data_IF_047272171303
#
_entry.id   IF_047272171303
#
_cell.length_a   1.000
_cell.length_b   1.000
_cell.length_c   1.000
_cell.angle_alpha   90.00
_cell.angle_beta   90.00
_cell.angle_gamma   90.00
#
_symmetry.space_group_name_H-M   'P 1'
#
loop_
_entity.id
_entity.type
_entity.pdbx_description
1 polymer ?
#
# COMPACT_ATOMS: atom_id res chain seq x y z
N UNK A 1 -14.60 5.25 2.18
CA UNK A 1 -15.56 4.57 2.20
C UNK A 1 -14.07 2.96 2.17
N UNK A 2 -14.78 1.92 2.43
CA UNK A 2 -14.09 0.77 2.73
C UNK A 2 -15.03 0.22 1.46
N UNK A 3 -14.97 -0.05 0.78
CA UNK A 3 -15.58 -1.49 0.05
C UNK A 3 -15.35 -2.83 0.43
N UNK A 4 -16.73 -3.47 0.20
CA UNK A 4 -16.36 -4.90 1.13
C UNK A 4 -17.32 -6.14 0.31
N UNK A 5 -17.25 -7.15 0.38
CA UNK A 5 -18.04 -7.49 0.06
C UNK A 5 -19.27 -8.75 1.18
N UNK A 6 -18.76 -8.11 2.44
CA UNK A 6 -19.17 -8.58 3.83
C UNK A 6 -21.04 -8.88 3.58
N UNK A 7 -21.58 -9.78 3.86
CA UNK A 7 -22.94 -10.32 4.31
C UNK A 7 -23.92 -8.87 5.00
N UNK A 8 -24.63 -7.95 4.15
CA UNK A 8 -25.29 -7.32 4.84
C UNK A 8 -24.59 -5.68 4.85
N UNK A 9 -22.99 -5.55 4.21
CA UNK A 9 -22.44 -4.62 3.83
C UNK A 9 -23.01 -3.81 2.83
N UNK A 10 -23.59 -2.18 2.91
CA UNK A 10 -23.91 -1.38 2.10
C UNK A 10 -23.05 -1.52 0.28
N UNK A 11 -22.12 -1.93 0.75
CA UNK A 11 -20.78 -2.26 -0.70
C UNK A 11 -21.06 -3.40 -1.04
N UNK A 12 -21.94 -4.20 -0.74
CA UNK A 12 -21.74 -6.15 -0.91
C UNK A 12 -21.94 -6.34 -2.35
N UNK A 13 -22.73 -5.55 -3.24
CA UNK A 13 -23.32 -6.13 -4.80
C UNK A 13 -22.43 -4.96 -5.54
N UNK A 14 -21.70 -4.14 -4.98
CA UNK A 14 -20.92 -3.00 -5.71
C UNK A 14 -20.06 -4.01 -6.68
N UNK A 15 -20.10 -3.61 -8.09
CA UNK A 15 -19.04 -4.23 -9.22
C UNK A 15 -17.91 -4.30 -8.98
N UNK A 16 -16.80 -5.38 -8.73
CA UNK A 16 -15.46 -5.25 -8.64
C UNK A 16 -14.21 -4.27 -9.79
N UNK A 17 -15.21 -3.70 -10.81
CA UNK A 17 -14.74 -3.12 -11.70
C UNK A 17 -14.72 -1.90 -11.19
N UNK A 18 -15.79 -1.45 -10.84
CA UNK A 18 -15.89 -0.28 -10.18
C UNK A 18 -15.56 0.23 -9.05
N UNK A 19 -14.93 -0.70 -8.14
CA UNK A 19 -14.62 -0.59 -6.89
C UNK A 19 -12.88 -0.87 -7.08
N UNK A 20 -12.41 -1.30 -8.40
CA UNK A 20 -10.97 -0.91 -8.62
C UNK A 20 -10.89 0.43 -9.56
N UNK A 21 -11.80 0.72 -10.36
CA UNK A 21 -11.62 1.68 -10.88
C UNK A 21 -11.64 3.07 -9.84
N UNK A 22 -12.54 3.26 -8.45
CA UNK A 22 -12.61 3.94 -7.46
C UNK A 22 -11.29 3.91 -6.43
N UNK A 23 -10.34 3.06 -6.52
CA UNK A 23 -9.85 2.23 -5.74
C UNK A 23 -8.39 2.69 -6.44
N UNK A 24 -8.03 3.07 -7.72
CA UNK A 24 -7.09 3.68 -8.30
C UNK A 24 -7.17 4.83 -9.38
N UNK A 25 -8.14 5.74 -8.68
CA UNK A 25 -8.63 7.24 -9.34
C UNK A 25 -7.35 7.69 -8.40
N UNK A 26 -6.13 7.86 -8.85
CA UNK A 26 -4.80 8.61 -8.01
C UNK A 26 -4.94 9.61 -8.61
N UNK A 27 -5.15 10.62 -7.66
CA UNK A 27 -5.01 11.99 -7.88
C UNK A 27 -3.26 12.42 -8.52
N UNK A 28 -3.77 13.44 -9.46
CA UNK A 28 -2.42 13.86 -10.33
C UNK A 28 -2.43 13.45 -11.39
N UNK A 29 -2.79 11.73 -11.65
CA UNK A 29 -2.34 10.91 -12.39
C UNK A 29 -3.37 10.94 -13.23
N UNK A 30 -5.02 10.80 -12.75
CA UNK A 30 -6.26 10.18 -12.99
C UNK A 30 -6.95 11.15 -12.29
N UNK A 31 -8.49 11.53 -13.61
CA UNK A 31 -9.50 12.07 -13.17
C UNK A 31 -10.03 11.48 -11.68
N UNK A 32 -11.26 11.94 -10.77
CA UNK A 32 -11.98 11.08 -10.20
C UNK A 32 -13.02 9.91 -10.68
N UNK A 33 -12.91 9.03 -10.21
CA UNK A 33 -14.07 7.41 -10.98
C UNK A 33 -15.23 7.53 -10.02
N UNK A 34 -16.71 8.23 -10.08
CA UNK A 34 -17.90 8.45 -9.43
C UNK A 34 -18.03 9.55 -8.15
N UNK A 35 -16.35 10.32 -8.24
CA UNK A 35 -16.42 11.30 -6.75
C UNK A 35 -16.11 10.59 -6.23
N UNK A 36 -14.77 9.82 -6.21
CA UNK A 36 -13.78 8.87 -5.45
C UNK A 36 -12.53 9.00 -6.37
N UNK A 37 -11.53 9.35 -5.08
CA UNK A 37 -10.06 9.25 -5.29
C UNK A 37 -9.33 8.18 -4.50
N UNK A 38 -8.34 7.81 -5.02
CA UNK A 38 -7.53 6.45 -4.81
C UNK A 38 -7.40 6.13 -3.30
N UNK A 39 -7.65 4.87 -3.14
CA UNK A 39 -7.61 4.48 -1.89
C UNK A 39 -6.10 4.76 -1.02
N UNK A 40 -5.33 4.70 -2.12
CA UNK A 40 -3.73 4.81 -1.27
C UNK A 40 -3.77 6.33 -0.18
N UNK A 41 -4.39 7.50 -0.86
CA UNK A 41 -4.51 8.55 -0.22
C UNK A 41 -4.92 8.15 1.02
N UNK A 42 -5.48 7.48 2.02
CA UNK A 42 -5.58 7.04 3.04
C UNK A 42 -4.80 5.80 3.95
N UNK A 43 -5.08 4.87 2.49
CA UNK A 43 -4.25 3.52 2.75
C UNK A 43 -3.43 3.28 2.21
N UNK A 44 -2.41 3.70 2.07
CA UNK A 44 -1.29 3.14 0.84
C UNK A 44 -1.01 1.84 1.17
N UNK A 45 -0.85 1.27 2.35
CA UNK A 45 -0.43 0.32 2.76
C UNK A 45 -2.11 -0.22 3.31
N UNK A 46 -2.77 -1.35 2.81
CA UNK A 46 -4.16 -1.50 3.48
C UNK A 46 -4.03 -2.41 4.85
N UNK A 47 -2.47 -3.19 5.16
CA UNK A 47 -2.54 -4.10 6.29
C UNK A 47 -3.25 -3.68 7.31
N UNK A 48 -3.27 -2.27 7.95
CA UNK A 48 -3.94 -2.25 9.17
C UNK A 48 -5.18 -2.41 9.13
N UNK A 49 -5.35 -1.91 8.34
CA UNK A 49 -6.95 -1.64 7.49
C UNK A 49 -7.49 -3.48 7.71
N UNK A 50 -7.06 -4.35 7.13
CA UNK A 50 -7.16 -5.92 6.99
C UNK A 50 -7.24 -5.88 8.27
N UNK A 51 -6.91 -6.00 9.26
CA UNK A 51 -6.22 -6.71 10.36
C UNK A 51 -8.02 -6.01 10.89
N UNK A 52 -7.85 -4.53 11.06
CA UNK A 52 -8.97 -4.12 11.81
C UNK A 52 -10.38 -4.64 11.54
N UNK A 53 -10.61 -4.74 10.34
CA UNK A 53 -11.66 -5.71 9.12
C UNK A 53 -12.33 -7.08 10.06
N UNK A 54 -10.59 -7.45 10.27
CA UNK A 54 -10.80 -8.99 10.45
C UNK A 54 -11.11 -8.99 11.87
N UNK A 55 -10.56 -8.40 12.98
CA UNK A 55 -11.04 -8.56 14.32
C UNK A 55 -12.41 -7.49 14.54
N UNK A 56 -12.60 -6.80 13.72
CA UNK A 56 -14.25 -6.16 14.15
C UNK A 56 -15.62 -7.05 14.18
N UNK A 57 -16.45 -6.95 14.95
CA UNK A 57 -17.57 -7.61 15.53
C UNK A 57 -18.20 -8.11 14.02
N UNK A 58 -18.20 -7.71 12.96
CA UNK A 58 -19.21 -8.60 11.87
C UNK A 58 -18.14 -10.05 11.55
N UNK A 59 -16.82 -9.57 11.53
CA UNK A 59 -16.06 -11.42 11.20
C UNK A 59 -15.45 -11.37 12.01
N UNK A 60 -15.31 -10.83 13.39
CA UNK A 60 -14.84 -11.55 14.81
C UNK A 60 -13.82 -12.01 15.09
N UNK A 61 -12.60 -12.49 14.33
CA UNK A 61 -11.74 -13.23 13.91
C UNK A 61 -10.82 -12.55 15.12
N UNK A 62 -10.40 -13.62 15.91
CA UNK A 62 -9.68 -13.44 17.22
C UNK A 62 -7.70 -12.91 16.25
N UNK A 63 -6.92 -12.04 16.79
CA UNK A 63 -6.03 -11.46 16.31
C UNK A 63 -4.94 -12.66 16.17
N UNK A 64 -5.07 -13.50 17.33
CA UNK A 64 -4.03 -14.54 17.02
C UNK A 64 -4.12 -15.74 16.10
N UNK A 65 -5.45 -15.07 15.99
CA UNK A 65 -5.52 -16.44 14.24
C UNK A 65 -5.49 -16.01 12.97
N UNK A 66 -5.04 -14.17 13.20
CA UNK A 66 -4.81 -13.63 12.11
C UNK A 66 -3.40 -14.03 11.63
N UNK A 67 -3.58 -14.46 10.27
CA UNK A 67 -1.83 -14.19 9.36
C UNK A 67 -2.15 -13.02 8.45
N UNK A 68 -1.22 -12.75 7.82
CA UNK A 68 -0.93 -11.46 7.16
C UNK A 68 0.27 -11.60 6.32
N UNK A 69 -0.24 -11.70 5.35
CA UNK A 69 1.22 -11.55 3.63
C UNK A 69 0.36 -10.32 3.31
N UNK A 70 1.73 -9.41 3.04
CA UNK A 70 1.71 -7.83 2.27
C UNK A 70 2.55 -8.12 1.40
N UNK A 71 2.00 -7.34 -0.30
CA UNK A 71 2.76 -7.67 -0.94
C UNK A 71 3.03 -5.66 -1.61
N UNK A 72 3.88 -5.57 -1.70
CA UNK A 72 4.71 -4.34 -2.20
C UNK A 72 4.78 -4.36 -3.45
N UNK A 73 4.78 -3.07 -4.19
CA UNK A 73 4.91 -2.75 -5.84
C UNK A 73 6.48 -2.00 -5.75
N UNK A 74 7.22 -2.64 -5.00
CA UNK A 74 8.55 -2.02 -4.74
C UNK A 74 8.54 -0.70 -3.79
N UNK A 75 9.70 -0.82 -3.19
CA UNK A 75 10.19 0.63 -2.46
C UNK A 75 11.80 1.03 -3.38
N UNK A 76 11.69 2.87 -3.13
CA UNK A 76 12.88 3.49 -3.13
C UNK A 76 12.93 4.66 -2.09
N UNK A 77 13.89 4.18 -1.52
CA UNK A 77 14.40 5.64 0.08
C UNK A 77 14.54 7.21 -0.89
N UNK A 78 13.17 7.77 -0.95
CA UNK A 78 13.90 8.71 -1.68
C UNK A 78 13.58 9.94 -0.26
N UNK A 79 14.31 10.71 -0.41
CA UNK A 79 14.17 11.94 0.92
C UNK A 79 14.07 13.25 0.42
N UNK A 80 14.05 14.50 0.85
CA UNK A 80 13.60 15.87 0.60
C UNK A 80 15.33 15.38 0.72
N UNK A 81 15.97 16.23 0.26
CA UNK A 81 17.91 16.61 0.10
C UNK A 81 17.47 18.10 0.55
N UNK A 82 16.72 18.82 -0.35
CA UNK A 82 17.08 20.61 -0.06
C UNK A 82 16.41 20.74 1.25
N UNK A 83 17.35 21.52 1.47
CA UNK A 83 16.77 22.54 2.61
C UNK A 83 15.10 23.36 2.54
N UNK A 84 14.41 22.85 3.60
CA UNK A 84 13.02 22.88 3.50
C UNK A 84 12.45 24.21 4.54
N UNK A 85 13.73 24.81 5.16
CA UNK A 85 13.56 25.72 6.25
C UNK A 85 12.35 26.69 5.71
N UNK A 86 12.68 27.59 4.14
CA UNK A 86 11.87 28.77 3.68
C UNK A 86 11.09 28.22 2.95
N UNK A 87 10.67 26.36 2.89
CA UNK A 87 9.94 26.30 1.71
C UNK A 87 8.37 27.00 2.61
N UNK A 88 7.46 27.09 1.46
CA UNK A 88 5.90 27.55 1.68
C UNK A 88 4.79 26.59 0.76
N UNK A 89 3.48 26.85 0.89
CA UNK A 89 2.62 26.09 0.15
C UNK A 89 2.93 25.46 -1.27
N UNK A 90 3.76 26.30 -1.93
CA UNK A 90 4.24 26.23 -3.38
C UNK A 90 5.33 25.39 -3.58
N UNK A 91 6.11 25.56 -2.40
CA UNK A 91 7.08 24.48 -3.20
C UNK A 91 7.02 23.16 -2.68
N UNK A 92 6.07 22.75 -1.62
CA UNK A 92 5.64 21.46 -1.12
C UNK A 92 4.78 20.99 -2.09
N UNK A 93 3.97 21.42 -2.92
CA UNK A 93 3.31 21.09 -4.37
C UNK A 93 4.51 20.94 -5.60
N UNK A 94 5.01 21.71 -6.38
CA UNK A 94 5.98 22.09 -7.25
C UNK A 94 7.40 21.48 -6.80
N UNK A 95 8.05 21.24 -6.32
CA UNK A 95 9.27 20.83 -5.99
C UNK A 95 9.30 19.40 -6.53
N UNK A 96 10.45 19.50 -7.60
CA UNK A 96 10.45 18.31 -8.56
C UNK A 96 11.73 16.83 -7.63
N UNK A 97 12.63 17.24 -6.49
CA UNK A 97 13.33 16.32 -5.83
C UNK A 97 12.54 16.22 -4.35
N UNK A 98 11.62 15.34 -4.06
CA UNK A 98 11.03 14.45 -4.86
C UNK A 98 9.93 15.14 -5.79
N UNK A 99 9.59 14.85 -6.74
CA UNK A 99 7.88 15.37 -7.48
C UNK A 99 7.04 15.26 -6.15
N UNK A 100 6.37 16.40 -6.34
CA UNK A 100 5.07 16.62 -5.06
C UNK A 100 5.85 15.98 -4.08
N UNK A 101 6.48 16.18 -3.02
CA UNK A 101 7.04 16.14 -2.02
C UNK A 101 5.95 16.21 -0.51
N UNK A 102 5.19 16.88 -0.63
CA UNK A 102 3.54 16.63 0.02
C UNK A 102 2.99 15.58 0.10
N UNK A 103 3.06 15.02 -1.21
CA UNK A 103 2.19 13.62 -1.66
C UNK A 103 2.80 12.67 -1.44
N UNK A 104 3.94 12.68 -2.03
CA UNK A 104 5.11 11.61 -1.73
C UNK A 104 5.55 11.38 -0.11
N UNK A 105 5.60 12.40 0.60
CA UNK A 105 5.92 12.29 2.38
C UNK A 105 4.83 11.47 3.16
N UNK A 106 3.55 12.12 2.69
CA UNK A 106 2.49 11.23 3.05
C UNK A 106 2.17 10.00 2.55
N UNK A 107 2.05 9.58 1.61
CA UNK A 107 1.96 8.43 1.22
C UNK A 107 3.05 7.34 1.68
N UNK A 108 4.15 7.71 2.15
CA UNK A 108 5.42 6.92 2.42
C UNK A 108 5.22 7.17 4.03
N UNK A 109 4.64 7.92 4.72
CA UNK A 109 4.29 7.95 5.72
C UNK A 109 3.19 7.60 6.23
N UNK A 110 1.88 7.53 6.04
CA UNK A 110 0.81 6.28 5.92
C UNK A 110 1.14 4.93 5.78
N UNK A 111 2.48 4.54 4.31
CA UNK A 111 2.38 3.19 4.36
C UNK A 111 3.52 2.81 5.41
N UNK A 112 4.43 3.85 5.92
CA UNK A 112 4.82 3.26 7.28
C UNK A 112 4.41 2.83 8.60
N UNK A 113 3.18 3.84 8.85
CA UNK A 113 2.57 3.85 9.88
C UNK A 113 1.69 2.26 10.24
N UNK A 114 1.06 2.41 8.82
CA UNK A 114 0.24 0.57 8.92
C UNK A 114 1.11 -0.34 8.76
N UNK A 115 2.67 -0.59 8.24
CA UNK A 115 3.49 -1.48 8.25
C UNK A 115 3.90 -2.10 9.96
N UNK A 116 4.38 -0.49 10.44
CA UNK A 116 5.08 -0.91 11.92
C UNK A 116 3.71 -1.39 12.79
N UNK A 117 2.48 -0.83 12.91
CA UNK A 117 1.66 -1.08 12.98
C UNK A 117 1.17 -2.39 13.00
N UNK A 118 1.41 -3.02 11.73
CA UNK A 118 0.19 -4.67 11.70
C UNK A 118 1.60 -5.32 12.35
N UNK A 119 2.78 -5.26 11.90
CA UNK A 119 4.29 -6.05 12.58
C UNK A 119 4.03 -5.81 14.16
N UNK A 120 3.48 -4.81 14.93
CA UNK A 120 3.40 -4.84 16.30
C UNK A 120 2.18 -5.61 16.84
N UNK A 121 1.48 -5.76 16.02
CA UNK A 121 -0.33 -6.40 16.10
C UNK A 121 -0.10 -8.11 16.02
N UNK A 122 0.39 -8.33 15.20
CA UNK A 122 0.30 -9.61 14.20
C UNK A 122 2.17 -10.28 14.46
N UNK A 123 3.00 -9.39 15.26
CA UNK A 123 4.16 -9.85 15.13
C UNK A 123 5.14 -11.30 13.95
N UNK A 124 5.28 -12.18 14.43
CA UNK A 124 5.54 -13.55 13.65
C UNK A 124 4.31 -13.86 12.49
N UNK A 125 3.16 -13.72 12.89
CA UNK A 125 1.83 -13.61 11.90
C UNK A 125 2.09 -12.73 10.44
N UNK A 126 3.06 -11.76 10.85
CA UNK A 126 3.04 -10.71 9.53
C UNK A 126 4.53 -10.73 8.79
N UNK A 127 3.96 -11.14 7.65
CA UNK A 127 5.09 -10.55 6.33
C UNK A 127 4.86 -9.92 5.74
N UNK A 128 6.08 -9.11 5.25
CA UNK A 128 5.68 -8.37 3.86
C UNK A 128 6.86 -8.36 3.00
N UNK A 129 6.59 -8.77 1.78
CA UNK A 129 7.45 -8.43 0.79
C UNK A 129 7.01 -7.21 -0.23
N UNK A 130 8.45 -6.41 0.01
CA UNK A 130 8.66 -5.64 -1.13
C UNK A 130 9.66 -5.37 -1.86
N UNK A 131 10.20 -5.40 -2.58
CA UNK A 131 11.57 -5.27 -3.45
C UNK A 131 11.71 -3.83 -3.28
N UNK A 132 13.14 -3.72 -2.88
CA UNK A 132 14.06 -2.52 -2.76
C UNK A 132 14.58 -2.25 -4.46
N UNK A 133 14.26 -0.72 -5.13
CA UNK A 133 14.35 -0.58 -6.12
C UNK A 133 15.71 0.49 -6.28
N UNK A 134 16.17 0.33 -7.28
CA UNK A 134 17.40 0.97 -7.27
C UNK A 134 17.27 2.55 -7.82
N UNK A 135 16.44 2.92 -8.24
CA UNK A 135 15.81 4.21 -8.46
C UNK A 135 14.08 4.31 -8.35
N UNK A 136 14.22 5.55 -8.17
CA UNK A 136 12.67 5.90 -8.31
C UNK A 136 11.82 6.10 -9.51
N UNK A 137 10.61 5.80 -9.87
CA UNK A 137 9.85 5.42 -10.50
C UNK A 137 8.51 5.87 -10.57
N UNK A 138 7.93 6.75 -11.27
CA UNK A 138 6.56 7.37 -11.67
C UNK A 138 5.69 6.14 -11.99
N UNK A 139 4.37 6.81 -11.35
CA UNK A 139 3.33 5.70 -11.22
C UNK A 139 3.25 5.67 -13.10
N UNK A 140 3.13 6.32 -14.14
CA UNK A 140 2.99 6.97 -15.25
C UNK A 140 4.76 6.40 -16.23
N UNK A 141 5.71 5.64 -15.53
CA UNK A 141 6.39 5.94 -16.42
C UNK A 141 6.52 4.53 -16.85
N UNK A 142 5.95 4.19 -18.03
CA UNK A 142 5.90 2.59 -18.41
C UNK A 142 7.66 2.37 -19.78
N UNK A 143 8.19 3.18 -19.71
CA UNK A 143 9.89 2.79 -19.93
C UNK A 143 10.52 1.90 -18.77
N UNK A 144 9.73 2.13 -17.77
CA UNK A 144 10.42 0.97 -16.60
C UNK A 144 9.80 -0.58 -16.23
N UNK A 145 8.86 -0.93 -17.32
CA UNK A 145 8.20 -2.37 -17.15
C UNK A 145 8.90 -2.89 -17.00
N UNK A 146 10.00 -3.39 -18.15
CA UNK A 146 11.01 -3.73 -18.26
C UNK A 146 11.97 -4.51 -16.88
N UNK A 147 12.48 -2.99 -16.60
CA UNK A 147 13.42 -2.97 -15.49
C UNK A 147 12.15 -3.79 -14.07
N UNK A 148 11.20 -3.24 -14.22
CA UNK A 148 10.25 -4.37 -13.17
C UNK A 148 9.97 -5.77 -13.02
N UNK A 149 9.46 -6.26 -14.04
CA UNK A 149 9.49 -7.23 -14.94
C UNK A 149 10.76 -8.21 -14.06
N UNK A 150 12.21 -7.40 -14.66
CA UNK A 150 13.52 -8.19 -14.17
C UNK A 150 13.71 -8.29 -12.59
N UNK A 151 13.44 -7.09 -12.26
CA UNK A 151 13.54 -7.32 -10.50
C UNK A 151 12.74 -7.84 -10.05
N UNK A 152 11.20 -8.30 -10.67
CA UNK A 152 10.33 -9.23 -9.67
C UNK A 152 10.78 -10.62 -10.48
N UNK A 153 11.30 -10.93 -11.08
CA UNK A 153 11.75 -12.27 -11.25
C UNK A 153 13.03 -13.17 -10.97
N UNK A 154 14.11 -11.66 -10.50
CA UNK A 154 14.92 -12.14 -9.85
C UNK A 154 15.42 -12.18 -8.33
N UNK A 155 13.66 -11.71 -7.58
CA UNK A 155 13.57 -11.44 -6.07
C UNK A 155 13.66 -13.26 -5.75
N UNK A 156 14.41 -12.72 -4.89
CA UNK A 156 14.61 -14.40 -3.52
C UNK A 156 12.98 -14.21 -3.14
N UNK A 157 12.68 -15.48 -3.36
CA UNK A 157 11.02 -15.67 -2.53
C UNK A 157 11.53 -16.93 -1.52
N UNK A 158 12.58 -17.04 -0.88
CA UNK A 158 12.86 -18.20 -0.52
C UNK A 158 11.78 -17.95 1.25
N UNK A 159 12.47 -16.85 1.94
CA UNK A 159 12.26 -16.70 2.84
C UNK A 159 10.09 -16.40 2.93
N UNK A 160 9.98 -15.89 1.92
CA UNK A 160 8.75 -15.80 1.76
C UNK A 160 7.68 -16.71 1.54
N UNK A 161 8.29 -17.69 1.20
CA UNK A 161 7.56 -19.11 0.59
C UNK A 161 7.85 -19.79 2.17
N UNK A 162 9.58 -19.87 2.88
CA UNK A 162 9.43 -20.54 4.21
C UNK A 162 8.34 -20.16 5.37
N UNK A 163 7.99 -18.56 4.76
CA UNK A 163 7.28 -18.16 6.01
C UNK A 163 5.25 -18.81 5.91
N UNK A 164 4.87 -19.08 4.52
CA UNK A 164 4.08 -19.31 4.04
C UNK A 164 3.94 -20.74 4.71
N UNK A 165 4.42 -21.81 4.41
CA UNK A 165 5.06 -23.41 5.18
C UNK A 165 5.04 -23.44 6.35
N UNK A 166 5.58 -22.23 6.91
CA UNK A 166 5.46 -22.52 8.65
C UNK A 166 4.63 -22.14 9.19
N UNK A 167 3.48 -20.88 8.61
CA UNK A 167 2.45 -20.17 9.04
C UNK A 167 0.93 -20.23 8.40
N UNK A 168 1.28 -20.04 7.38
CA UNK A 168 -0.20 -20.63 6.83
C UNK A 168 -0.65 -22.02 6.80
N UNK A 169 0.36 -22.69 6.16
CA UNK A 169 -0.30 -24.60 5.77
C UNK A 169 -0.28 -25.42 7.16
N UNK A 170 -0.34 -24.43 8.40
CA UNK A 170 -0.66 -25.63 9.63
C UNK A 170 -1.67 -25.07 10.66
N UNK A 171 -2.55 -24.38 9.48
CA UNK A 171 -4.01 -23.71 10.09
C UNK A 171 -4.69 -24.95 10.00
#
# INVERSE_FOLDING_TARGET
>A
MFYNNIPNSPTEDFRVVDVAMASSAAPVFFPTYERNIDGGIIATDPSLASIVYSIDKTLGKSIENIRLLSFGTGYYYNSIKQDTSNWGAIDWVVSKDPDLPIISVTLEGNAQVSQIFSKKLLQDNYYRLNPRMNRDISMDDVKAIDYLTQLAKEYDMTECVSWINDKWNKI
#
